data_IF_917490148895
#
_entry.id   IF_917490148895
#
_cell.length_a   1.000
_cell.length_b   1.000
_cell.length_c   1.000
_cell.angle_alpha   90.00
_cell.angle_beta   90.00
_cell.angle_gamma   90.00
#
_symmetry.space_group_name_H-M   'P 1'
#
loop_
_entity.id
_entity.type
_entity.pdbx_description
1 polymer ?
#
# COMPACT_ATOMS: atom_id res chain seq x y z
N UNK A 1 7.89 2.12 -2.87
CA UNK A 1 8.41 1.26 -1.97
C UNK A 1 7.87 1.99 -0.55
N UNK A 2 6.84 1.65 0.02
CA UNK A 2 6.21 2.39 0.88
C UNK A 2 5.89 1.80 2.08
N UNK A 3 5.79 0.36 2.17
CA UNK A 3 4.79 -0.52 2.40
C UNK A 3 5.61 -0.83 3.50
N UNK A 4 6.89 -0.92 4.03
CA UNK A 4 7.68 -1.63 5.13
C UNK A 4 7.43 -0.66 6.43
N UNK A 5 6.86 0.80 6.51
CA UNK A 5 6.39 1.14 7.45
C UNK A 5 5.46 0.06 8.31
N UNK A 6 4.82 -0.31 8.45
CA UNK A 6 4.29 -1.46 9.22
C UNK A 6 4.90 -2.08 9.99
N UNK A 7 5.84 -2.59 9.33
CA UNK A 7 6.81 -3.69 10.24
C UNK A 7 7.27 -2.90 10.98
N UNK A 8 8.21 -1.80 10.72
CA UNK A 8 8.86 -1.10 11.98
C UNK A 8 7.68 -0.31 13.02
N UNK A 9 6.71 -0.02 12.79
CA UNK A 9 5.76 0.14 14.05
C UNK A 9 5.21 -0.79 14.42
N UNK A 10 5.21 -1.89 14.31
CA UNK A 10 4.65 -3.32 14.43
C UNK A 10 6.16 -3.93 15.49
N UNK A 11 7.06 -3.46 14.93
CA UNK A 11 8.47 -4.01 15.69
C UNK A 11 8.48 -2.78 17.22
N UNK A 12 8.30 -1.71 16.63
CA UNK A 12 7.96 -0.72 18.34
C UNK A 12 6.78 -1.47 19.02
N UNK A 13 6.03 -1.85 18.55
CA UNK A 13 4.86 -2.06 19.05
C UNK A 13 4.88 -3.34 20.41
N UNK A 14 5.67 -3.71 19.95
CA UNK A 14 6.39 -5.18 20.76
C UNK A 14 7.54 -4.57 21.66
N UNK A 15 7.73 -3.54 22.16
CA UNK A 15 8.22 -2.89 23.18
C UNK A 15 9.93 -3.79 23.10
N UNK A 16 10.22 -3.25 22.11
CA UNK A 16 11.78 -3.69 21.91
C UNK A 16 12.50 -2.80 22.55
N UNK A 17 13.85 -3.70 22.99
CA UNK A 17 14.95 -3.05 23.66
C UNK A 17 15.33 -2.06 23.09
N UNK A 18 15.60 -1.28 23.84
CA UNK A 18 16.54 0.19 23.67
C UNK A 18 17.69 0.04 22.45
N UNK A 19 18.24 -1.22 22.55
CA UNK A 19 18.97 -1.32 21.84
C UNK A 19 18.64 -1.77 20.44
N UNK A 20 17.68 -2.53 20.67
CA UNK A 20 16.87 -3.07 19.16
C UNK A 20 16.20 -1.96 18.58
N UNK A 21 15.69 -1.28 18.65
CA UNK A 21 15.07 -0.51 18.02
C UNK A 21 15.82 0.75 17.71
N UNK A 22 17.21 1.38 18.69
CA UNK A 22 18.01 1.99 18.00
C UNK A 22 19.33 1.73 16.68
N UNK A 23 19.18 0.02 17.34
CA UNK A 23 20.12 -1.03 16.04
C UNK A 23 18.82 -0.86 14.71
N UNK A 24 17.55 -0.83 14.55
CA UNK A 24 16.71 -0.92 13.79
C UNK A 24 16.86 0.52 12.86
N UNK A 25 17.13 1.53 13.39
CA UNK A 25 16.80 2.89 12.78
C UNK A 25 17.94 3.22 12.36
N UNK A 26 19.50 2.78 12.92
CA UNK A 26 20.72 3.07 12.51
C UNK A 26 20.79 2.20 11.50
N UNK A 27 20.36 0.99 10.95
CA UNK A 27 20.38 -0.16 10.47
C UNK A 27 19.42 0.32 9.09
N UNK A 28 18.33 1.05 9.22
CA UNK A 28 17.72 1.58 8.34
C UNK A 28 18.23 2.62 7.78
N UNK A 29 18.57 3.62 8.07
CA UNK A 29 19.49 5.46 7.75
C UNK A 29 20.26 4.30 6.83
N UNK A 30 21.23 3.52 7.40
CA UNK A 30 22.18 2.76 6.26
C UNK A 30 22.03 2.36 5.14
N UNK A 31 20.91 1.66 5.31
CA UNK A 31 20.24 0.90 3.87
C UNK A 31 20.21 2.08 3.12
N UNK A 32 19.31 3.14 3.48
CA UNK A 32 18.86 4.51 2.79
C UNK A 32 20.52 5.21 2.10
N UNK A 33 20.74 5.25 2.75
CA UNK A 33 22.62 5.85 2.60
C UNK A 33 23.14 4.99 1.40
N UNK A 34 22.66 3.98 1.24
CA UNK A 34 23.75 2.87 0.34
C UNK A 34 22.45 2.86 -0.36
N UNK A 35 21.29 3.02 -0.63
CA UNK A 35 20.24 3.02 -1.53
C UNK A 35 20.40 3.98 -2.75
N UNK A 36 20.87 5.51 -2.23
CA UNK A 36 20.64 6.63 -2.14
C UNK A 36 22.50 6.83 -3.39
N UNK A 37 23.21 6.35 -2.69
CA UNK A 37 24.80 6.03 -3.35
C UNK A 37 24.76 4.87 -4.25
N UNK A 38 23.88 4.42 -4.78
CA UNK A 38 23.47 3.53 -5.63
C UNK A 38 23.19 3.64 -7.05
N UNK A 39 24.59 3.30 -8.28
CA UNK A 39 24.23 3.97 -9.61
C UNK A 39 23.24 3.31 -9.69
N UNK A 40 22.18 4.44 -10.45
CA UNK A 40 21.07 3.95 -11.48
C UNK A 40 19.61 4.02 -10.39
N UNK A 41 19.36 4.73 -9.51
CA UNK A 41 17.90 4.73 -8.72
C UNK A 41 17.64 5.90 -8.87
N UNK A 42 16.03 5.55 -9.42
CA UNK A 42 15.30 6.48 -9.62
C UNK A 42 14.94 7.89 -8.52
N UNK A 43 16.07 8.85 -8.50
CA UNK A 43 15.05 9.91 -7.56
C UNK A 43 13.78 10.10 -7.74
N UNK A 44 13.29 9.62 -7.26
CA UNK A 44 11.58 10.06 -7.46
C UNK A 44 11.48 11.08 -6.19
N UNK A 45 10.40 12.40 -6.52
CA UNK A 45 10.16 12.98 -5.04
C UNK A 45 10.09 12.65 -3.97
N UNK A 46 9.29 11.38 -4.08
CA UNK A 46 8.93 10.48 -2.25
C UNK A 46 10.40 10.02 -1.99
N UNK A 47 11.63 10.05 -2.40
CA UNK A 47 12.68 9.95 -1.75
C UNK A 47 12.50 10.70 -0.58
N UNK A 48 12.33 11.79 -0.67
CA UNK A 48 12.61 12.78 -0.17
C UNK A 48 11.64 13.23 1.55
N UNK A 49 10.12 12.68 1.33
CA UNK A 49 9.50 12.27 2.34
C UNK A 49 9.50 11.28 3.59
N UNK A 50 8.71 11.76 4.85
CA UNK A 50 8.76 11.23 5.68
C UNK A 50 8.58 9.42 5.33
N UNK A 51 7.83 9.39 4.43
CA UNK A 51 7.59 7.82 3.74
C UNK A 51 8.51 7.34 2.82
N UNK A 52 9.39 7.66 2.34
CA UNK A 52 10.82 7.49 1.73
C UNK A 52 11.78 7.17 2.80
N UNK A 53 11.64 6.88 4.38
CA UNK A 53 12.37 6.42 5.02
C UNK A 53 12.00 5.07 5.80
N UNK A 54 10.62 5.09 5.70
CA UNK A 54 9.42 3.76 5.79
C UNK A 54 9.91 2.61 5.51
N UNK A 55 10.50 2.00 4.66
CA UNK A 55 10.68 0.89 3.93
C UNK A 55 12.32 0.22 4.62
N UNK A 56 13.11 1.49 4.75
CA UNK A 56 14.37 0.96 5.08
C UNK A 56 14.33 0.77 6.81
N UNK A 57 13.70 1.80 7.38
CA UNK A 57 13.45 0.97 8.82
C UNK A 57 12.33 -0.24 8.82
N UNK A 58 11.61 -0.31 8.21
CA UNK A 58 11.07 -1.72 7.99
C UNK A 58 11.98 -2.83 8.07
N UNK A 59 12.92 -2.90 7.33
CA UNK A 59 14.26 -3.39 6.89
C UNK A 59 14.75 -3.96 7.62
N UNK A 60 15.20 -2.64 8.48
CA UNK A 60 16.02 -2.76 9.22
C UNK A 60 15.62 -2.90 10.65
N UNK A 61 14.34 -3.23 11.26
CA UNK A 61 13.58 -3.80 12.13
C UNK A 61 13.52 -5.47 11.87
N UNK A 62 13.14 -5.55 10.67
CA UNK A 62 13.66 -7.37 10.31
C UNK A 62 14.58 -7.81 10.44
N UNK A 63 15.82 -7.12 10.47
CA UNK A 63 17.09 -7.58 10.17
C UNK A 63 17.73 -7.97 11.85
N UNK A 64 16.91 -6.91 12.63
CA UNK A 64 16.92 -6.71 14.06
C UNK A 64 16.60 -7.87 14.56
N UNK A 65 15.12 -8.32 14.52
CA UNK A 65 14.34 -8.91 14.92
C UNK A 65 14.89 -10.52 14.24
N UNK A 66 15.27 -10.94 13.20
CA UNK A 66 16.13 -11.99 12.66
C UNK A 66 17.73 -12.27 13.59
N UNK A 67 18.29 -11.35 13.85
CA UNK A 67 19.92 -10.94 14.46
C UNK A 67 19.58 -12.00 15.49
N UNK A 68 18.21 -11.11 16.89
CA UNK A 68 17.90 -11.37 18.27
C UNK A 68 17.65 -12.50 18.18
N UNK A 69 16.95 -13.21 17.27
CA UNK A 69 15.99 -14.73 17.57
C UNK A 69 17.28 -15.42 17.31
N UNK A 70 18.44 -15.67 17.14
CA UNK A 70 19.70 -16.44 17.09
C UNK A 70 20.22 -16.73 18.57
N UNK A 71 19.88 -15.54 19.47
CA UNK A 71 20.27 -15.39 20.28
C UNK A 71 19.03 -15.70 21.44
N UNK A 72 18.03 -16.10 21.09
CA UNK A 72 16.60 -16.37 22.45
C UNK A 72 16.81 -17.91 22.06
N UNK A 73 16.17 -18.85 22.89
CA UNK A 73 15.76 -20.29 23.19
C UNK A 73 14.50 -20.40 23.73
N UNK A 74 14.13 -21.59 23.61
CA UNK A 74 12.60 -21.69 24.16
C UNK A 74 11.47 -20.77 23.45
N UNK A 75 10.60 -20.55 24.53
CA UNK A 75 9.68 -19.96 24.35
C UNK A 75 9.59 -18.40 23.62
N UNK A 76 10.68 -18.05 24.34
CA UNK A 76 10.90 -16.48 24.00
C UNK A 76 11.44 -16.73 22.47
N UNK A 77 12.00 -17.87 21.53
CA UNK A 77 12.61 -17.48 20.31
C UNK A 77 11.02 -17.94 19.49
N UNK A 78 10.08 -19.04 20.25
CA UNK A 78 8.65 -19.20 19.14
C UNK A 78 7.67 -18.19 18.75
N UNK A 79 7.99 -16.91 20.28
CA UNK A 79 7.25 -15.95 20.21
C UNK A 79 8.46 -14.95 19.22
N UNK A 80 9.24 -14.68 19.23
CA UNK A 80 9.77 -13.92 18.13
C UNK A 80 9.51 -14.33 16.75
N UNK A 81 9.98 -15.30 16.60
CA UNK A 81 9.42 -15.96 15.24
C UNK A 81 8.13 -15.78 14.57
N UNK A 82 7.14 -15.82 15.75
CA UNK A 82 5.80 -15.84 15.38
C UNK A 82 5.75 -13.96 14.95
N UNK A 83 6.09 -13.79 15.54
CA UNK A 83 6.27 -12.05 15.72
C UNK A 83 7.43 -11.31 14.23
N UNK A 84 8.13 -12.35 13.82
CA UNK A 84 9.09 -11.90 12.77
C UNK A 84 8.54 -12.46 11.20
N UNK A 85 7.34 -14.01 11.41
CA UNK A 85 6.35 -13.98 10.50
C UNK A 85 5.33 -13.11 10.28
N UNK A 86 4.76 -12.34 11.25
CA UNK A 86 3.96 -11.47 11.12
C UNK A 86 4.39 -9.98 9.90
N UNK A 87 5.44 -9.46 10.91
CA UNK A 87 6.26 -8.61 10.34
C UNK A 87 6.69 -8.89 8.75
N UNK A 88 6.79 -9.99 8.83
CA UNK A 88 7.40 -9.75 7.28
C UNK A 88 6.49 -10.58 6.00
N UNK A 89 5.01 -10.94 6.67
CA UNK A 89 3.78 -10.91 5.70
C UNK A 89 3.41 -9.62 6.11
N UNK A 90 3.11 -9.00 6.40
CA UNK A 90 2.64 -7.73 6.16
C UNK A 90 4.00 -6.72 5.20
N UNK A 91 4.97 -6.62 5.26
CA UNK A 91 6.16 -6.28 4.55
C UNK A 91 5.90 -6.94 2.76
N UNK A 92 5.22 -8.01 3.09
CA UNK A 92 5.77 -9.06 1.99
C UNK A 92 4.11 -8.61 0.89
N UNK A 93 2.86 -7.92 2.02
CA UNK A 93 1.54 -8.05 1.14
C UNK A 93 1.86 -7.19 0.17
N UNK A 94 2.87 -6.17 0.16
CA UNK A 94 2.26 -4.57 -0.98
C UNK A 94 3.25 -5.21 -2.17
N UNK A 95 4.68 -5.65 -2.36
CA UNK A 95 4.85 -6.62 -3.65
C UNK A 95 4.21 -7.53 -4.51
N UNK A 96 3.56 -7.98 -3.54
CA UNK A 96 2.65 -9.20 -3.68
C UNK A 96 1.39 -8.44 -4.69
N UNK A 97 0.68 -7.83 -4.06
CA UNK A 97 -0.56 -6.86 -4.16
C UNK A 97 -0.20 -5.72 -5.67
N UNK A 98 1.45 -4.93 -5.84
CA UNK A 98 2.03 -4.46 -6.80
C UNK A 98 2.11 -5.49 -8.01
N UNK A 99 2.53 -6.52 -7.82
CA UNK A 99 2.96 -7.58 -9.02
C UNK A 99 1.35 -7.89 -9.43
N UNK A 100 0.75 -8.50 -8.26
CA UNK A 100 -0.82 -8.84 -9.51
C UNK A 100 -1.30 -7.42 -9.77
N UNK A 101 -0.83 -6.49 -9.50
CA UNK A 101 -2.25 -5.16 -10.03
C UNK A 101 -0.95 -5.53 -11.71
N UNK A 102 0.20 -5.27 -11.47
CA UNK A 102 1.18 -5.13 -13.07
C UNK A 102 0.61 -6.61 -14.17
N UNK A 103 0.15 -7.58 -13.48
CA UNK A 103 -0.88 -8.91 -14.15
C UNK A 103 -1.65 -8.12 -14.51
N UNK A 104 -2.39 -7.83 -14.02
CA UNK A 104 -4.07 -7.46 -14.12
C UNK A 104 -4.03 -6.38 -14.89
N UNK A 105 -3.28 -4.95 -14.91
CA UNK A 105 -2.69 -4.02 -16.53
C UNK A 105 -2.60 -4.73 -17.44
N UNK A 106 -1.58 -5.77 -17.52
CA UNK A 106 -1.79 -7.15 -19.09
C UNK A 106 -2.62 -7.52 -19.26
N UNK A 107 -3.69 -8.26 -18.62
CA UNK A 107 -4.48 -8.57 -18.80
C UNK A 107 -6.01 -8.33 -18.98
N UNK A 108 -5.61 -7.08 -18.48
CA UNK A 108 -7.08 -6.36 -19.00
C UNK A 108 -6.84 -5.17 -19.99
N UNK A 109 -6.81 -4.99 -21.40
CA UNK A 109 -6.99 -4.23 -22.43
C UNK A 109 -8.01 -2.98 -22.30
N UNK A 110 -9.40 -2.99 -21.15
CA UNK A 110 -10.07 -2.08 -21.23
C UNK A 110 -10.24 -1.97 -19.90
N UNK A 111 -10.66 -0.53 -19.68
CA UNK A 111 -10.83 -0.28 -18.08
C UNK A 111 -12.33 0.45 -18.25
N UNK A 112 -12.64 0.08 -16.82
CA UNK A 112 -14.40 0.87 -16.54
C UNK A 112 -14.29 2.34 -16.26
N UNK A 113 -13.29 2.99 -16.79
CA UNK A 113 -13.48 4.43 -16.06
C UNK A 113 -13.99 5.22 -16.32
N UNK A 114 -14.16 5.12 -18.49
CA UNK A 114 -14.96 6.09 -18.68
C UNK A 114 -16.66 6.04 -17.92
N UNK A 115 -17.21 4.58 -17.78
CA UNK A 115 -18.20 4.30 -17.14
C UNK A 115 -18.78 4.83 -16.08
N UNK A 116 -17.91 4.82 -14.98
CA UNK A 116 -17.35 5.10 -13.94
C UNK A 116 -17.61 7.02 -14.22
N UNK A 117 -16.71 7.54 -14.66
CA UNK A 117 -16.85 8.93 -15.04
C UNK A 117 -18.35 9.16 -15.70
N UNK A 118 -19.09 8.71 -16.15
CA UNK A 118 -20.49 9.01 -16.47
C UNK A 118 -21.60 8.76 -15.06
N UNK A 119 -21.32 7.87 -14.28
CA UNK A 119 -22.13 7.52 -13.20
C UNK A 119 -21.68 9.00 -12.28
N UNK A 120 -20.44 9.51 -12.22
CA UNK A 120 -20.21 11.04 -11.89
C UNK A 120 -20.84 12.08 -12.28
N UNK A 121 -20.90 12.18 -13.25
CA UNK A 121 -21.81 13.04 -14.26
C UNK A 121 -23.18 13.06 -14.62
N UNK A 122 -23.55 12.25 -13.91
CA UNK A 122 -24.87 11.90 -14.00
C UNK A 122 -25.78 12.79 -12.41
N UNK A 123 -24.61 12.82 -11.16
CA UNK A 123 -24.91 13.96 -10.05
C UNK A 123 -25.19 15.26 -10.51
N UNK A 124 -25.02 15.75 -11.38
CA UNK A 124 -25.26 16.80 -12.35
C UNK A 124 -23.81 18.03 -12.30
N UNK A 125 -22.61 17.16 -11.62
CA UNK A 125 -21.18 17.81 -11.98
C UNK A 125 -20.52 16.80 -11.63
N UNK A 126 -19.15 16.98 -11.73
CA UNK A 126 -17.85 15.84 -11.84
C UNK A 126 -17.19 16.19 -10.82
N UNK A 127 -17.57 14.89 -9.47
CA UNK A 127 -16.87 14.32 -8.49
C UNK A 127 -15.77 14.38 -8.66
N UNK A 128 -15.06 13.47 -9.28
CA UNK A 128 -13.45 13.19 -9.64
C UNK A 128 -12.83 14.23 -10.25
N UNK A 129 -13.30 15.02 -11.43
CA UNK A 129 -12.78 16.15 -11.63
C UNK A 129 -12.00 16.86 -10.74
N UNK A 130 -13.33 17.61 -9.71
CA UNK A 130 -13.72 18.26 -9.03
C UNK A 130 -12.36 18.11 -7.44
N UNK A 131 -12.36 16.92 -6.65
CA UNK A 131 -11.49 16.22 -6.57
C UNK A 131 -10.11 16.64 -7.06
N UNK A 132 -10.15 16.06 -8.24
CA UNK A 132 -8.69 16.34 -8.69
C UNK A 132 -8.37 17.78 -8.59
N UNK A 133 -9.22 18.54 -9.07
CA UNK A 133 -8.77 19.95 -9.10
C UNK A 133 -8.17 20.10 -7.95
N UNK A 134 -8.60 19.89 -6.63
CA UNK A 134 -8.45 20.21 -5.33
C UNK A 134 -7.18 19.58 -5.05
N UNK A 135 -6.88 18.59 -5.50
CA UNK A 135 -5.61 17.95 -5.20
C UNK A 135 -4.60 18.44 -5.75
N UNK A 136 -4.91 19.15 -7.11
CA UNK A 136 -4.04 20.14 -8.09
C UNK A 136 -3.54 21.32 -7.38
N UNK A 137 -4.63 21.58 -6.80
CA UNK A 137 -4.03 23.17 -6.13
C UNK A 137 -3.76 23.17 -4.53
N UNK A 138 -3.40 21.86 -3.95
CA UNK A 138 -3.07 21.65 -2.58
C UNK A 138 -2.12 20.23 -2.67
N UNK A 139 -0.32 20.63 -2.31
CA UNK A 139 0.13 19.78 -2.14
C UNK A 139 -0.04 19.03 -1.21
N UNK A 140 -0.68 19.61 -0.09
CA UNK A 140 -1.26 18.70 1.17
C UNK A 140 -2.27 17.82 1.02
N UNK A 141 -3.09 18.37 0.34
CA UNK A 141 -4.09 17.29 0.01
C UNK A 141 -3.78 16.12 -1.19
N UNK A 142 -2.61 16.84 -2.17
CA UNK A 142 -2.26 15.47 -2.77
C UNK A 142 -1.63 14.22 -1.94
N UNK A 143 -0.65 14.97 -0.73
CA UNK A 143 0.28 14.13 0.17
C UNK A 143 -1.06 13.13 0.42
N UNK A 144 -1.60 13.62 1.36
CA UNK A 144 -2.68 13.43 2.14
C UNK A 144 -3.25 11.88 1.62
N UNK A 145 -4.19 12.37 0.36
CA UNK A 145 -4.30 11.53 -0.25
C UNK A 145 -3.67 9.83 -0.59
N UNK A 146 -2.17 10.48 -1.10
CA UNK A 146 -0.98 9.57 -1.25
C UNK A 146 -1.21 8.47 0.23
N UNK A 147 -0.78 9.30 1.38
CA UNK A 147 -0.70 8.73 2.45
C UNK A 147 -1.82 8.27 2.89
N UNK A 148 -2.96 7.99 2.66
CA UNK A 148 -4.26 6.90 3.14
C UNK A 148 -4.34 5.96 1.71
N UNK A 149 -3.70 6.15 0.55
CA UNK A 149 -3.73 5.17 -0.23
C UNK A 149 -2.70 4.15 -0.08
N UNK A 150 -1.41 4.67 0.60
CA UNK A 150 -0.61 3.70 0.89
C UNK A 150 -0.47 3.44 2.38
N UNK A 151 -1.24 3.88 3.36
CA UNK A 151 -1.55 3.27 4.84
C UNK A 151 -2.90 2.67 4.93
N UNK A 152 -3.71 1.92 3.70
CA UNK A 152 -3.47 1.00 3.42
C UNK A 152 -3.57 -0.32 4.28
N UNK A 153 -2.18 -0.78 3.71
CA UNK A 153 -1.60 -1.99 3.88
C UNK A 153 -1.32 -1.93 5.69
N UNK A 154 -1.02 -0.67 5.70
CA UNK A 154 -0.39 -0.74 7.46
C UNK A 154 -1.84 -0.84 8.63
N UNK A 155 -3.25 -0.29 7.79
CA UNK A 155 -4.30 -0.40 8.52
C UNK A 155 -4.53 -2.23 8.22
N UNK A 156 -4.32 -3.07 8.16
CA UNK A 156 -4.17 -4.24 7.21
C UNK A 156 -3.47 -5.13 8.70
N UNK A 157 -2.10 -4.46 8.55
CA UNK A 157 -1.06 -4.52 9.62
C UNK A 157 -1.61 -4.49 11.14
N UNK A 158 -2.00 -3.67 11.11
CA UNK A 158 -2.49 -2.43 12.70
C UNK A 158 -3.62 -3.38 13.16
N UNK A 159 -4.69 -3.81 12.61
CA UNK A 159 -5.47 -4.76 12.55
C UNK A 159 -5.40 -6.37 12.93
N UNK A 160 -4.34 -6.90 11.86
CA UNK A 160 -3.79 -7.78 12.89
C UNK A 160 -3.14 -8.37 13.79
N UNK A 161 -2.65 -7.25 14.24
CA UNK A 161 -1.36 -6.81 15.32
C UNK A 161 -2.72 -7.26 16.67
N UNK A 162 -3.89 -6.32 16.45
CA UNK A 162 -4.89 -6.03 17.42
C UNK A 162 -5.44 -7.25 17.81
N UNK A 163 -5.76 -8.11 16.76
CA UNK A 163 -6.24 -9.38 16.44
C UNK A 163 -5.86 -10.48 17.49
N UNK A 164 -4.18 -10.45 17.20
CA UNK A 164 -3.15 -11.32 18.02
C UNK A 164 -3.24 -10.76 19.48
N UNK A 165 -3.23 -9.60 19.62
CA UNK A 165 -3.43 -8.96 21.42
C UNK A 165 -4.82 -9.40 22.37
N UNK A 166 -5.80 -9.79 21.01
CA UNK A 166 -7.57 -9.71 22.05
C UNK A 166 -7.80 -11.41 21.93
N UNK A 167 -6.65 -12.33 21.26
CA UNK A 167 -6.92 -13.36 20.87
C UNK A 167 -8.25 -14.21 21.59
N UNK A 168 -8.89 -13.53 22.49
CA UNK A 168 -10.11 -14.54 23.67
C UNK A 168 -11.20 -14.34 22.97
N UNK A 169 -11.68 -13.18 21.79
CA UNK A 169 -12.95 -12.47 21.80
C UNK A 169 -13.32 -12.82 19.71
N UNK A 170 -12.38 -12.98 18.73
CA UNK A 170 -13.24 -12.84 17.50
C UNK A 170 -12.82 -13.71 17.10
N UNK A 171 -14.14 -14.17 16.33
CA UNK A 171 -14.75 -15.68 15.78
C UNK A 171 -13.82 -16.12 14.68
N UNK A 172 -13.15 -14.91 13.63
CA UNK A 172 -12.29 -15.01 12.50
C UNK A 172 -11.07 -15.20 12.64
N UNK A 173 -10.82 -16.17 11.59
CA UNK A 173 -8.95 -15.97 11.27
C UNK A 173 -8.95 -14.34 10.51
N UNK A 174 -7.83 -13.46 10.88
CA UNK A 174 -7.66 -12.33 10.14
C UNK A 174 -7.36 -12.60 9.07
N UNK A 175 -5.97 -13.21 9.37
CA UNK A 175 -5.21 -13.50 8.26
C UNK A 175 -5.61 -14.03 7.19
N UNK A 176 -6.03 -15.28 7.23
CA UNK A 176 -7.10 -15.72 6.59
C UNK A 176 -8.26 -15.06 5.51
N UNK A 177 -8.93 -13.89 6.29
CA UNK A 177 -9.97 -13.54 5.82
C UNK A 177 -9.01 -12.20 5.09
N UNK A 178 -7.86 -11.57 5.53
CA UNK A 178 -7.30 -10.72 4.08
C UNK A 178 -6.80 -11.59 2.94
N UNK A 179 -6.22 -12.76 3.32
CA UNK A 179 -5.41 -14.22 1.65
C UNK A 179 -7.23 -14.15 1.16
N UNK A 180 -7.88 -14.47 1.37
CA UNK A 180 -9.45 -14.33 0.86
C UNK A 180 -10.22 -13.15 0.20
N UNK A 181 -9.46 -12.31 1.07
CA UNK A 181 -10.27 -10.94 0.21
C UNK A 181 -9.28 -10.31 -0.88
N UNK A 182 -7.88 -10.38 -0.32
CA UNK A 182 -6.82 -10.09 -1.48
C UNK A 182 -6.86 -11.15 -2.75
N UNK A 183 -7.39 -12.54 -2.76
CA UNK A 183 -7.89 -13.42 -3.90
C UNK A 183 -8.91 -13.10 -4.80
N UNK A 184 -9.68 -12.29 -3.97
CA UNK A 184 -11.19 -12.03 -4.13
C UNK A 184 -11.33 -10.82 -5.12
N UNK A 185 -10.13 -9.92 -4.54
CA UNK A 185 -10.18 -8.34 -4.84
C UNK A 185 -9.24 -8.69 -6.35
N UNK A 186 -8.15 -9.46 -6.59
CA UNK A 186 -8.09 -9.78 -7.35
C UNK A 186 -8.55 -9.80 -8.67
N UNK A 187 -9.04 -11.18 -8.46
CA UNK A 187 -10.15 -11.69 -9.40
C UNK A 187 -11.16 -10.55 -9.82
N UNK A 188 -11.79 -9.82 -8.83
CA UNK A 188 -12.68 -8.99 -8.82
C UNK A 188 -12.25 -7.70 -10.01
N UNK A 189 -11.19 -7.12 -9.94
CA UNK A 189 -10.30 -6.38 -10.50
C UNK A 189 -10.20 -6.73 -11.96
N UNK A 190 -9.78 -8.08 -12.38
CA UNK A 190 -9.47 -8.71 -13.67
C UNK A 190 -10.80 -8.25 -14.33
N UNK A 191 -12.22 -8.33 -13.53
CA UNK A 191 -13.62 -8.52 -14.13
C UNK A 191 -13.85 -7.15 -14.46
N UNK A 192 -13.72 -5.93 -13.19
CA UNK A 192 -13.94 -4.44 -12.92
C UNK A 192 -12.81 -3.66 -13.02
N UNK A 193 -11.83 -3.56 -13.55
CA UNK A 193 -10.81 -3.10 -13.72
C UNK A 193 -10.89 -1.53 -14.07
N UNK A 194 -10.51 -0.46 -12.84
CA UNK A 194 -10.79 0.73 -12.90
C UNK A 194 -9.36 1.48 -12.27
N UNK A 195 -8.85 2.63 -13.09
CA UNK A 195 -7.65 3.41 -12.56
C UNK A 195 -7.91 4.59 -11.94
N UNK A 196 -9.37 5.32 -12.49
CA UNK A 196 -9.65 6.28 -12.39
C UNK A 196 -9.14 7.40 -13.87
N UNK A 197 -10.09 8.54 -13.79
CA UNK A 197 -9.94 9.53 -14.97
C UNK A 197 -8.76 9.97 -14.72
N UNK A 198 -7.66 10.08 -14.10
CA UNK A 198 -6.36 10.56 -15.09
C UNK A 198 -5.85 9.34 -15.66
N UNK A 199 -6.17 8.06 -15.60
CA UNK A 199 -5.39 6.89 -16.42
C UNK A 199 -6.47 7.20 -18.13
N UNK A 200 -7.96 7.16 -17.58
CA UNK A 200 -8.68 7.29 -19.22
C UNK A 200 -8.64 8.64 -19.74
N UNK A 201 -8.47 9.85 -19.11
CA UNK A 201 -8.72 11.37 -19.70
C UNK A 201 -7.39 12.08 -19.64
N UNK A 202 -6.49 11.60 -19.96
CA UNK A 202 -4.58 11.87 -19.30
C UNK A 202 -4.92 13.38 -19.62
N UNK A 203 -5.59 13.65 -21.23
CA UNK A 203 -5.32 15.29 -21.65
C UNK A 203 -6.03 16.46 -20.71
N UNK A 204 -7.39 15.46 -20.17
CA UNK A 204 -8.34 16.41 -19.82
C UNK A 204 -8.49 16.23 -18.35
N UNK A 205 -8.19 15.23 -17.73
CA UNK A 205 -7.89 15.55 -16.17
C UNK A 205 -6.42 15.78 -15.85
N UNK A 206 -7.14 17.57 -15.04
CA UNK A 206 -8.50 17.49 -13.74
C UNK A 206 -9.20 18.38 -14.20
N UNK A 207 -8.90 19.28 -15.35
CA UNK A 207 -9.52 20.44 -15.63
C UNK A 207 -10.79 20.64 -16.78
N UNK A 208 -10.68 19.46 -17.55
CA UNK A 208 -11.77 19.65 -18.69
C UNK A 208 -12.41 18.18 -18.68
N UNK A 209 -13.59 18.23 -17.32
CA UNK A 209 -14.76 17.14 -17.78
C UNK A 209 -15.05 17.05 -19.02
N UNK A 210 -14.56 15.78 -19.42
CA UNK A 210 -15.77 15.52 -20.21
C UNK A 210 -17.39 15.52 -20.59
N UNK A 211 -17.91 16.29 -21.68
CA UNK A 211 -19.66 15.77 -21.53
C UNK A 211 -20.17 14.62 -21.50
N UNK A 212 -21.39 14.29 -21.02
CA UNK A 212 -21.63 12.73 -20.91
C UNK A 212 -21.89 12.15 -21.88
N UNK A 213 -22.41 12.99 -22.99
CA UNK A 213 -22.38 12.09 -24.48
C UNK A 213 -21.07 12.15 -24.93
N UNK A 214 -20.38 12.51 -24.38
CA UNK A 214 -18.70 12.38 -25.01
C UNK A 214 -18.09 10.62 -24.42
N UNK A 215 -18.41 10.48 -23.46
CA UNK A 215 -18.04 9.25 -22.50
C UNK A 215 -18.21 7.88 -23.73
N UNK A 216 -17.49 7.27 -24.32
CA UNK A 216 -18.06 6.49 -24.89
C UNK A 216 -18.33 4.97 -23.91
N UNK A 217 -19.42 4.98 -23.67
CA UNK A 217 -20.13 3.94 -22.87
C UNK A 217 -20.89 2.73 -24.08
N UNK A 218 -20.80 2.76 -25.62
CA UNK A 218 -21.45 2.07 -26.00
C UNK A 218 -20.54 1.08 -27.11
N UNK A 219 -18.99 0.77 -26.68
CA UNK A 219 -18.18 0.06 -27.04
C UNK A 219 -18.12 -1.81 -26.15
N UNK A 220 -18.14 -1.53 -24.93
CA UNK A 220 -18.10 -2.58 -24.08
C UNK A 220 -18.68 -3.41 -23.79
N UNK A 221 -20.01 -3.24 -24.15
CA UNK A 221 -20.87 -4.62 -23.83
C UNK A 221 -21.31 -5.74 -24.86
N UNK A 222 -20.54 -5.57 -26.17
CA UNK A 222 -20.51 -6.20 -27.38
C UNK A 222 -19.25 -6.58 -27.82
N UNK A 223 -18.63 -7.09 -26.90
CA UNK A 223 -17.06 -7.98 -26.88
C UNK A 223 -17.20 -9.06 -25.73
#
# INVERSE_FOLDING_TARGET
MEYAVGAFLFHLWSRPRRTEWISAVVLGLVLRVLYELAPGTPHSEFSSSLMGIGPFLGAGSLLVMTVTLFQLKGEQADARMRMLITCAGIAFIAPVVQLLLAISMRLTPYRYDPILCAIDGSFGFQPSFLFGQLAAHSRVLKELQLDVYYCLVLAVGMNYAAHEHRAASWPVDVLRAYATCTVLAFFLYIWLPAAGPGFAFHDAFPNHPPALFQIPVRRMLLA
#
